data_IF_774027513512
#
_entry.id   IF_774027513512
#
_cell.length_a   1.000
_cell.length_b   1.000
_cell.length_c   1.000
_cell.angle_alpha   90.00
_cell.angle_beta   90.00
_cell.angle_gamma   90.00
#
_symmetry.space_group_name_H-M   'P 1'
#
loop_
_entity.id
_entity.type
_entity.pdbx_description
1 polymer ?
#
# COMPACT_ATOMS: atom_id res chain seq x y z
N UNK A 1 -10.36 19.75 -38.55
CA UNK A 1 -9.02 19.98 -37.86
C UNK A 1 -8.10 21.74 -37.87
N UNK A 2 -8.74 22.35 -38.75
CA UNK A 2 -7.98 24.22 -38.27
C UNK A 2 -7.91 24.40 -36.67
N UNK A 3 -9.20 23.72 -35.86
CA UNK A 3 -9.00 24.39 -34.80
C UNK A 3 -7.67 23.59 -33.71
N UNK A 4 -7.36 22.69 -34.07
CA UNK A 4 -6.47 22.03 -33.42
C UNK A 4 -5.02 22.31 -33.90
N UNK A 5 -4.91 23.22 -35.01
CA UNK A 5 -3.32 24.21 -35.04
C UNK A 5 -3.60 25.26 -34.25
N UNK A 6 -4.55 26.19 -34.00
CA UNK A 6 -4.90 27.37 -33.42
C UNK A 6 -4.84 27.89 -31.75
N UNK A 7 -5.42 26.28 -31.47
CA UNK A 7 -4.87 26.66 -29.71
C UNK A 7 -4.86 25.26 -28.93
N UNK A 8 -3.40 25.15 -28.19
CA UNK A 8 -2.74 24.53 -27.51
C UNK A 8 -3.68 24.24 -26.16
N UNK A 9 -4.37 25.25 -25.98
CA UNK A 9 -5.36 25.25 -24.09
C UNK A 9 -6.36 24.59 -24.59
N UNK A 10 -6.98 24.21 -25.61
CA UNK A 10 -8.54 23.72 -25.82
C UNK A 10 -8.05 22.27 -25.81
N UNK A 11 -6.70 21.76 -26.32
CA UNK A 11 -6.58 20.36 -26.34
C UNK A 11 -6.20 19.39 -25.29
N UNK A 12 -6.85 19.57 -23.89
CA UNK A 12 -6.10 19.06 -22.99
C UNK A 12 -7.04 17.71 -23.03
N UNK A 13 -8.15 17.71 -23.41
CA UNK A 13 -8.95 16.20 -23.27
C UNK A 13 -8.44 15.67 -24.23
N UNK A 14 -8.20 15.67 -25.59
CA UNK A 14 -7.42 14.93 -26.37
C UNK A 14 -6.16 14.48 -26.22
N UNK A 15 -5.15 15.28 -25.43
CA UNK A 15 -3.84 14.80 -25.02
C UNK A 15 -4.19 13.97 -23.87
N UNK A 16 -5.20 14.11 -23.46
CA UNK A 16 -5.63 13.62 -22.13
C UNK A 16 -6.46 11.52 -22.06
N UNK A 17 -6.99 11.85 -23.60
CA UNK A 17 -7.30 10.52 -24.32
C UNK A 17 -6.23 10.09 -25.35
N UNK A 18 -5.66 10.77 -25.74
CA UNK A 18 -4.46 10.23 -26.42
C UNK A 18 -3.28 9.25 -25.41
N UNK A 19 -3.12 9.59 -24.09
CA UNK A 19 -2.30 9.52 -23.47
C UNK A 19 -2.76 7.57 -22.91
N UNK A 20 -4.34 8.26 -22.40
CA UNK A 20 -4.86 7.04 -22.05
C UNK A 20 -5.19 5.56 -22.74
N UNK A 21 -5.39 6.39 -24.28
CA UNK A 21 -5.48 4.91 -25.18
C UNK A 21 -4.19 4.67 -25.54
N UNK A 22 -2.94 5.10 -25.67
CA UNK A 22 -1.26 4.90 -25.74
C UNK A 22 -1.56 3.27 -24.81
N UNK A 23 -1.97 3.88 -23.44
CA UNK A 23 -1.37 3.26 -22.08
C UNK A 23 -2.53 2.14 -22.20
N UNK A 24 -3.61 1.74 -22.92
CA UNK A 24 -4.67 1.16 -23.16
C UNK A 24 -4.42 0.26 -24.17
N UNK A 25 -3.13 0.36 -24.52
CA UNK A 25 -2.81 -0.37 -25.67
C UNK A 25 -3.69 -0.37 -27.16
N UNK A 26 -4.35 0.92 -27.06
CA UNK A 26 -4.86 1.31 -28.16
C UNK A 26 -4.23 1.32 -29.67
N UNK A 27 -4.73 0.49 -30.93
CA UNK A 27 -4.10 0.19 -32.01
C UNK A 27 -3.89 1.78 -32.59
N UNK A 28 -2.96 1.39 -33.42
CA UNK A 28 -2.43 2.80 -34.54
C UNK A 28 -3.64 3.15 -35.66
N UNK A 29 -3.97 2.02 -36.13
CA UNK A 29 -5.53 2.10 -36.47
C UNK A 29 -6.68 3.08 -35.84
N UNK A 30 -6.85 2.38 -35.10
CA UNK A 30 -8.19 2.53 -34.11
C UNK A 30 -7.40 5.02 -33.59
N UNK A 31 -6.18 4.99 -33.16
CA UNK A 31 -5.93 6.07 -32.71
C UNK A 31 -5.98 7.07 -33.81
N UNK A 32 -5.57 6.54 -35.37
CA UNK A 32 -5.51 7.44 -35.92
C UNK A 32 -7.21 8.23 -36.56
N UNK A 33 -7.88 6.98 -36.31
CA UNK A 33 -9.45 7.72 -36.28
C UNK A 33 -10.05 7.98 -35.51
N UNK A 34 -9.90 8.49 -34.33
CA UNK A 34 -10.25 8.82 -33.00
C UNK A 34 -9.30 10.52 -33.02
N UNK A 35 -8.27 10.58 -33.91
CA UNK A 35 -7.72 11.68 -33.93
C UNK A 35 -8.65 12.28 -35.26
N UNK A 36 -8.68 11.74 -36.18
CA UNK A 36 -9.18 12.27 -37.68
C UNK A 36 -10.84 12.96 -36.52
N UNK A 37 -11.60 11.96 -35.76
CA UNK A 37 -12.96 12.99 -35.58
C UNK A 37 -12.66 13.33 -34.17
N UNK A 38 -11.14 14.08 -33.89
CA UNK A 38 -11.17 14.77 -32.99
C UNK A 38 -11.37 14.42 -31.45
N UNK A 39 -11.70 13.11 -31.24
CA UNK A 39 -11.52 12.49 -29.43
C UNK A 39 -9.88 12.35 -29.33
N UNK A 40 -8.98 12.05 -29.99
CA UNK A 40 -7.70 12.13 -29.25
C UNK A 40 -6.77 12.75 -30.21
N UNK A 41 -5.94 13.12 -29.64
CA UNK A 41 -4.68 14.23 -30.25
C UNK A 41 -3.83 12.67 -31.12
N UNK A 42 -2.90 12.83 -32.10
CA UNK A 42 -2.42 11.58 -32.71
C UNK A 42 -1.32 11.09 -31.51
N UNK A 43 -0.64 10.08 -32.46
CA UNK A 43 0.08 8.90 -31.40
C UNK A 43 1.61 9.93 -31.38
N UNK A 44 1.80 10.10 -32.24
CA UNK A 44 2.82 11.12 -31.99
C UNK A 44 2.88 12.19 -31.27
N UNK A 45 1.87 12.83 -31.07
CA UNK A 45 1.75 13.84 -29.93
C UNK A 45 1.79 13.26 -28.76
N UNK A 46 0.89 12.42 -27.94
CA UNK A 46 0.87 11.16 -27.58
C UNK A 46 2.51 10.92 -26.74
N UNK A 47 3.31 10.46 -27.58
CA UNK A 47 4.89 10.16 -27.14
C UNK A 47 5.61 11.24 -26.94
N UNK A 48 5.34 12.26 -27.73
CA UNK A 48 6.02 13.93 -27.37
C UNK A 48 5.34 13.94 -25.82
N UNK A 49 4.63 13.86 -25.19
CA UNK A 49 3.58 14.82 -24.20
C UNK A 49 3.92 13.57 -22.85
N UNK A 50 4.10 12.10 -23.63
CA UNK A 50 4.73 11.17 -22.18
C UNK A 50 6.52 11.56 -22.15
N UNK A 51 7.13 11.87 -23.48
CA UNK A 51 8.47 12.16 -22.89
C UNK A 51 8.63 13.34 -21.85
N UNK A 52 7.96 14.33 -22.41
CA UNK A 52 7.94 15.80 -20.98
C UNK A 52 7.20 15.49 -19.91
N UNK A 53 6.21 14.40 -19.87
CA UNK A 53 5.87 13.38 -18.37
C UNK A 53 7.01 12.94 -17.81
N UNK A 54 7.63 12.50 -18.68
CA UNK A 54 8.70 11.73 -18.10
C UNK A 54 9.93 12.38 -17.68
N UNK A 55 10.82 13.70 -18.10
CA UNK A 55 11.58 14.05 -18.20
C UNK A 55 11.15 14.96 -16.39
N UNK A 56 9.60 15.52 -16.71
CA UNK A 56 8.96 15.98 -15.22
C UNK A 56 9.51 15.42 -14.15
N UNK A 57 8.58 14.50 -14.64
CA UNK A 57 9.17 13.06 -13.58
C UNK A 57 10.08 12.67 -13.13
N UNK A 58 11.10 12.68 -13.47
CA UNK A 58 13.14 12.11 -13.13
C UNK A 58 13.41 13.52 -12.22
N UNK A 59 12.63 14.93 -12.62
CA UNK A 59 13.58 15.94 -11.90
C UNK A 59 12.46 16.24 -10.40
N UNK A 60 11.35 16.01 -10.65
CA UNK A 60 10.74 15.42 -9.33
C UNK A 60 11.36 14.51 -8.15
N UNK A 61 11.59 13.39 -8.59
CA UNK A 61 12.31 12.22 -8.02
C UNK A 61 13.75 12.91 -7.68
N UNK A 62 14.63 13.41 -8.16
CA UNK A 62 15.76 13.63 -8.08
C UNK A 62 15.29 15.03 -7.56
N UNK A 63 14.28 16.11 -6.98
CA UNK A 63 14.22 16.70 -6.05
C UNK A 63 13.99 16.33 -4.67
N UNK A 64 13.29 15.42 -4.80
CA UNK A 64 12.70 14.61 -3.82
C UNK A 64 13.89 13.89 -2.92
N UNK A 65 14.95 13.23 -3.49
CA UNK A 65 15.81 12.79 -3.19
C UNK A 65 17.12 13.98 -2.66
N UNK A 66 16.70 14.88 -3.12
CA UNK A 66 18.28 15.92 -2.54
C UNK A 66 18.52 16.46 -1.15
N UNK A 67 19.28 16.42 -0.92
CA UNK A 67 19.92 16.25 0.71
C UNK A 67 19.73 17.72 1.23
N UNK A 68 19.92 18.99 0.28
CA UNK A 68 19.28 19.84 1.18
C UNK A 68 18.06 20.07 1.62
N UNK A 69 16.95 19.78 1.25
CA UNK A 69 15.63 19.38 1.17
C UNK A 69 14.82 18.50 2.89
N UNK A 70 15.73 17.38 2.85
CA UNK A 70 15.62 16.56 4.29
C UNK A 70 17.02 15.80 4.52
N UNK A 71 17.54 16.39 5.85
CA UNK A 71 18.69 16.04 5.90
C UNK A 71 18.82 15.17 6.75
N UNK A 72 17.55 14.22 7.59
CA UNK A 72 17.40 13.39 8.73
C UNK A 72 16.96 11.46 8.00
N UNK A 73 15.95 12.48 7.10
CA UNK A 73 15.01 10.89 6.73
C UNK A 73 14.84 10.75 5.13
N UNK A 74 15.31 9.85 4.51
CA UNK A 74 15.00 9.73 2.99
C UNK A 74 13.51 9.40 2.73
N UNK A 75 13.19 10.06 1.47
CA UNK A 75 12.10 9.49 0.62
C UNK A 75 11.79 7.85 1.10
N UNK A 76 10.92 7.31 1.99
CA UNK A 76 10.13 5.79 1.89
C UNK A 76 10.48 5.23 0.58
N UNK A 77 10.72 4.37 0.00
CA UNK A 77 10.95 3.67 -1.17
C UNK A 77 10.10 2.08 -0.85
N UNK A 78 9.04 2.36 -1.53
CA UNK A 78 8.32 0.77 -1.79
C UNK A 78 8.54 0.40 -3.17
N UNK A 79 8.63 -0.70 -3.20
CA UNK A 79 8.99 -1.68 -4.68
C UNK A 79 8.11 -3.20 -4.16
N UNK A 80 8.12 -3.71 -5.52
CA UNK A 80 7.68 -4.49 -5.72
C UNK A 80 7.45 -5.71 -7.20
N UNK A 81 7.61 -6.86 -7.22
CA UNK A 81 7.64 -7.07 -8.48
C UNK A 81 6.37 -7.13 -9.60
N UNK A 82 6.61 -6.66 -11.14
CA UNK A 82 5.18 -6.43 -11.94
C UNK A 82 5.66 -7.73 -12.67
N UNK A 83 4.85 -9.08 -12.58
CA UNK A 83 5.14 -9.66 -13.41
C UNK A 83 4.08 -9.87 -14.47
N UNK A 84 4.18 -9.71 -15.36
CA UNK A 84 3.13 -9.92 -16.42
C UNK A 84 3.14 -11.32 -17.63
N UNK A 85 2.47 -11.79 -18.23
CA UNK A 85 2.75 -13.20 -18.94
C UNK A 85 2.13 -12.20 -20.22
N UNK A 86 2.47 -11.90 -21.43
CA UNK A 86 2.40 -11.90 -22.73
C UNK A 86 1.76 -13.06 -23.14
N UNK A 87 0.40 -13.56 -23.36
CA UNK A 87 -0.17 -14.72 -23.38
C UNK A 87 -0.52 -14.72 -24.76
N UNK A 88 0.00 -15.52 -25.94
CA UNK A 88 0.05 -15.95 -27.08
C UNK A 88 -1.26 -16.70 -27.67
N UNK A 89 -2.56 -16.61 -28.00
CA UNK A 89 -3.74 -17.24 -28.29
C UNK A 89 -3.33 -18.61 -29.24
N UNK A 90 -2.32 -17.73 -30.33
CA UNK A 90 -1.84 -19.15 -31.03
C UNK A 90 -0.49 -19.24 -31.19
N UNK A 91 0.41 -20.19 -30.73
CA UNK A 91 1.61 -20.05 -30.74
C UNK A 91 2.51 -20.46 -32.05
N UNK A 92 3.10 -20.38 -32.32
CA UNK A 92 3.85 -20.59 -33.56
C UNK A 92 5.29 -20.75 -32.81
N UNK A 93 6.17 -20.96 -34.33
CA UNK A 93 7.56 -21.96 -33.59
C UNK A 93 8.82 -20.64 -33.56
N UNK A 94 8.02 -19.41 -33.41
CA UNK A 94 8.72 -17.88 -33.77
C UNK A 94 7.74 -17.01 -32.63
N UNK A 95 6.60 -17.65 -32.06
CA UNK A 95 5.70 -16.70 -31.44
C UNK A 95 5.43 -17.94 -30.02
N UNK A 96 6.00 -17.67 -29.30
CA UNK A 96 5.29 -18.11 -28.12
C UNK A 96 5.04 -17.25 -26.67
N UNK A 97 3.94 -17.59 -25.95
CA UNK A 97 4.08 -16.91 -24.50
C UNK A 97 5.44 -16.46 -24.05
N UNK A 98 5.55 -14.94 -23.27
CA UNK A 98 6.20 -14.58 -22.59
C UNK A 98 6.28 -13.85 -21.15
N UNK A 99 7.20 -14.40 -20.32
CA UNK A 99 6.82 -13.71 -19.00
C UNK A 99 7.90 -12.65 -19.32
N UNK A 100 7.13 -11.55 -18.58
CA UNK A 100 7.84 -10.56 -18.42
C UNK A 100 8.43 -9.82 -16.82
N UNK A 101 9.34 -9.84 -16.95
CA UNK A 101 10.21 -9.36 -15.11
C UNK A 101 10.76 -7.98 -15.12
N UNK A 102 9.63 -7.34 -14.34
CA UNK A 102 10.21 -6.35 -14.06
C UNK A 102 9.71 -5.88 -12.71
N UNK A 103 10.54 -4.72 -11.65
CA UNK A 103 10.23 -4.24 -10.55
C UNK A 103 9.87 -2.89 -10.57
N UNK A 104 8.47 -2.58 -10.02
CA UNK A 104 7.73 -1.49 -9.64
C UNK A 104 8.03 -0.92 -8.63
N UNK A 105 8.32 0.47 -8.68
CA UNK A 105 8.61 0.93 -6.95
C UNK A 105 8.07 2.57 -7.39
N UNK A 106 7.99 2.94 -6.13
CA UNK A 106 7.41 4.45 -5.48
C UNK A 106 8.25 4.94 -4.60
N UNK A 107 7.94 6.36 -4.51
CA UNK A 107 8.86 7.09 -3.11
C UNK A 107 7.43 7.86 -2.88
N UNK A 108 7.45 7.23 -1.15
CA UNK A 108 6.49 8.31 -0.65
C UNK A 108 7.23 9.08 0.87
N UNK A 109 6.61 10.21 1.39
CA UNK A 109 7.47 10.33 2.73
C UNK A 109 6.37 10.82 3.56
N UNK A 110 6.53 10.82 5.33
CA UNK A 110 5.59 11.45 5.90
C UNK A 110 5.33 12.65 5.75
N UNK A 111 3.95 12.67 6.29
CA UNK A 111 3.14 14.42 6.09
C UNK A 111 4.43 15.51 7.00
N UNK A 112 4.40 16.62 6.56
CA UNK A 112 5.13 17.37 6.65
C UNK A 112 5.13 17.74 8.09
N UNK A 113 3.79 18.07 8.31
CA UNK A 113 3.08 18.28 9.49
C UNK A 113 3.43 16.84 11.00
N UNK A 114 3.60 15.96 10.98
CA UNK A 114 4.16 14.74 11.68
C UNK A 114 5.81 15.22 11.26
N UNK A 115 6.60 15.19 10.46
CA UNK A 115 8.18 15.24 10.41
C UNK A 115 8.54 16.22 11.38
N UNK A 116 7.61 17.53 11.34
CA UNK A 116 7.94 18.90 12.18
C UNK A 116 8.13 18.55 13.96
N UNK A 117 6.87 17.41 13.79
CA UNK A 117 6.99 17.27 15.38
C UNK A 117 8.32 16.05 16.15
N UNK A 118 8.90 15.69 15.18
CA UNK A 118 10.38 14.74 15.36
C UNK A 118 11.02 15.76 16.05
N UNK A 119 11.80 15.13 17.21
CA UNK A 119 12.88 15.69 17.54
C UNK A 119 14.12 14.96 16.77
N UNK A 120 15.04 16.05 16.08
CA UNK A 120 16.35 15.49 15.02
C UNK A 120 17.31 14.57 15.63
N UNK A 121 17.46 14.95 17.10
CA UNK A 121 18.53 14.42 18.17
C UNK A 121 18.22 13.10 18.55
N UNK A 122 16.64 12.43 18.38
CA UNK A 122 16.43 11.36 18.28
C UNK A 122 16.43 10.32 17.23
N UNK A 123 16.65 10.93 16.10
CA UNK A 123 16.92 10.21 14.87
C UNK A 123 17.95 9.95 13.78
N UNK A 124 19.31 9.48 14.48
CA UNK A 124 20.58 9.06 14.76
C UNK A 124 20.82 7.45 14.90
N UNK A 125 21.65 7.09 14.31
CA UNK A 125 22.33 5.57 14.14
C UNK A 125 22.33 5.35 15.60
N UNK A 126 22.97 6.30 16.46
CA UNK A 126 23.73 5.85 17.58
C UNK A 126 22.25 5.05 19.10
N UNK A 127 21.57 6.91 18.67
CA UNK A 127 19.59 6.44 19.56
C UNK A 127 19.55 5.26 19.15
N UNK A 128 19.01 4.91 17.35
CA UNK A 128 18.94 3.71 17.04
C UNK A 128 18.93 2.39 17.75
N UNK A 129 20.43 2.71 17.56
CA UNK A 129 21.63 1.28 18.29
C UNK A 129 21.02 0.91 19.79
N UNK A 130 21.79 2.45 20.35
CA UNK A 130 21.07 2.29 21.95
C UNK A 130 19.69 2.04 22.14
N UNK A 131 18.49 2.29 21.88
CA UNK A 131 17.12 1.53 21.83
C UNK A 131 16.91 0.09 21.46
N UNK A 132 17.70 -0.39 20.33
CA UNK A 132 17.96 -2.04 20.22
C UNK A 132 18.53 -2.42 21.15
N UNK A 133 19.48 -1.95 22.04
CA UNK A 133 20.32 -2.64 22.72
C UNK A 133 19.63 -2.79 24.00
N UNK A 134 19.13 -1.44 24.19
CA UNK A 134 17.73 -1.50 25.65
C UNK A 134 16.50 -2.50 25.07
N UNK A 135 16.13 -2.67 23.98
CA UNK A 135 15.55 -3.88 23.90
C UNK A 135 15.86 -5.29 23.80
N UNK A 136 16.80 -5.83 23.37
CA UNK A 136 17.27 -7.09 23.24
C UNK A 136 17.06 -7.47 25.03
N UNK A 137 17.37 -5.96 26.20
CA UNK A 137 17.75 -6.40 27.67
C UNK A 137 15.71 -6.47 28.49
N UNK A 138 15.49 -6.11 27.38
CA UNK A 138 13.72 -5.35 27.77
C UNK A 138 13.13 -7.59 28.51
N UNK A 139 12.70 -7.63 29.45
CA UNK A 139 11.91 -8.53 30.04
C UNK A 139 10.54 -8.02 29.30
N UNK A 140 10.43 -9.05 28.76
CA UNK A 140 8.97 -9.19 28.14
C UNK A 140 7.94 -9.86 29.42
N UNK A 141 6.99 -9.30 29.33
CA UNK A 141 5.88 -9.45 30.13
C UNK A 141 4.41 -9.68 29.29
N UNK A 142 3.65 -10.74 29.49
CA UNK A 142 2.35 -10.81 28.99
C UNK A 142 1.14 -9.56 28.85
N UNK A 143 1.47 -8.74 30.31
CA UNK A 143 0.41 -7.45 29.94
C UNK A 143 1.37 -6.73 28.67
N UNK A 144 2.30 -7.15 28.23
CA UNK A 144 2.78 -6.02 26.81
C UNK A 144 2.14 -6.12 25.27
N UNK A 145 1.27 -7.61 25.35
CA UNK A 145 0.48 -7.86 24.66
C UNK A 145 -1.02 -8.06 24.93
N UNK A 146 -1.21 -7.68 26.08
CA UNK A 146 -2.73 -7.77 26.47
C UNK A 146 -3.53 -5.99 25.98
N UNK A 147 -4.53 -6.79 25.81
CA UNK A 147 -5.75 -4.81 25.73
C UNK A 147 -5.41 -4.27 26.56
N UNK A 148 -5.13 -2.98 26.81
CA UNK A 148 -5.75 -2.24 28.16
C UNK A 148 -7.50 -2.23 28.31
N UNK A 149 -7.37 -1.43 29.38
CA UNK A 149 -8.88 -1.38 29.64
C UNK A 149 -9.33 -0.70 29.09
N UNK A 150 -8.59 0.33 28.46
CA UNK A 150 -9.53 1.80 27.54
C UNK A 150 -9.73 1.04 26.19
N UNK A 151 -8.49 0.33 25.79
CA UNK A 151 -8.72 -0.67 24.48
C UNK A 151 -9.77 -1.24 24.75
N UNK A 152 -10.06 -2.17 25.40
CA UNK A 152 -11.52 -3.34 25.64
C UNK A 152 -12.73 -2.46 25.96
N UNK A 153 -12.81 -1.19 26.80
CA UNK A 153 -13.93 -0.39 25.96
C UNK A 153 -14.64 0.28 24.99
N UNK A 154 -13.12 0.47 24.34
CA UNK A 154 -13.25 1.28 23.14
C UNK A 154 -13.79 -0.16 21.99
N UNK A 155 -13.01 -1.13 21.81
CA UNK A 155 -13.26 -2.02 21.08
C UNK A 155 -14.77 -2.75 21.63
N UNK A 156 -15.04 -2.83 22.46
CA UNK A 156 -16.62 -2.80 23.34
C UNK A 156 -17.83 -2.03 22.74
N UNK A 157 -17.35 -0.37 22.46
CA UNK A 157 -18.20 0.22 22.00
C UNK A 157 -18.06 -0.11 20.37
N UNK A 158 -17.20 -0.28 19.79
CA UNK A 158 -17.05 -0.72 18.07
C UNK A 158 -17.74 -1.52 17.90
N UNK A 159 -17.88 -3.16 18.50
CA UNK A 159 -18.43 -4.01 18.09
C UNK A 159 -20.28 -4.06 18.71
N UNK A 160 -20.58 -2.82 19.51
CA UNK A 160 -21.90 -2.65 20.14
C UNK A 160 -22.27 -1.96 18.69
N UNK A 161 -21.47 -1.02 17.97
CA UNK A 161 -22.34 -0.04 17.25
C UNK A 161 -22.50 -0.76 15.91
N UNK A 162 -21.28 -2.12 15.48
CA UNK A 162 -21.71 -3.29 14.14
C UNK A 162 -22.95 -3.81 14.50
N UNK A 163 -23.25 -4.35 15.80
CA UNK A 163 -24.49 -5.14 16.15
C UNK A 163 -25.68 -4.21 15.44
N UNK A 164 -26.01 -2.95 16.14
CA UNK A 164 -26.61 -2.21 16.15
C UNK A 164 -27.25 -1.55 14.76
N UNK A 165 -25.80 -1.36 14.09
CA UNK A 165 -25.79 -1.50 12.52
C UNK A 165 -26.57 -2.79 11.90
N UNK A 166 -26.10 -3.66 12.43
CA UNK A 166 -26.79 -4.93 11.48
C UNK A 166 -28.28 -5.53 11.60
N UNK A 167 -28.99 -4.81 13.36
CA UNK A 167 -30.28 -5.03 13.56
C UNK A 167 -30.67 -4.27 12.72
N UNK A 168 -30.49 -2.72 12.29
CA UNK A 168 -30.95 -1.67 11.79
C UNK A 168 -31.13 -2.06 10.18
N UNK A 169 -29.91 -2.52 9.78
CA UNK A 169 -30.22 -2.99 8.38
C UNK A 169 -30.74 -4.54 8.27
N UNK A 170 -31.42 -5.19 8.94
CA UNK A 170 -31.56 -6.73 8.60
C UNK A 170 -32.79 -7.41 9.47
N UNK A 171 -33.03 -6.66 10.88
CA UNK A 171 -33.93 -7.21 11.82
C UNK A 171 -34.94 -6.31 11.95
N UNK A 172 -34.71 -4.94 12.42
CA UNK A 172 -35.60 -4.06 13.04
C UNK A 172 -35.26 -2.69 13.27
N UNK A 173 -36.97 -1.85 12.57
CA UNK A 173 -36.29 -0.66 12.73
C UNK A 173 -37.40 -0.33 14.19
N UNK A 174 -36.58 1.00 15.14
CA UNK A 174 -37.01 1.89 15.92
C UNK A 174 -38.14 2.28 16.06
N UNK A 175 -39.51 2.49 16.74
CA UNK A 175 -40.06 2.76 16.85
C UNK A 175 -40.07 4.16 17.28
N UNK A 176 -39.32 4.48 18.44
CA UNK A 176 -38.91 5.65 18.96
C UNK A 176 -37.74 5.92 19.22
N UNK A 177 -37.10 7.15 19.46
CA UNK A 177 -35.87 7.96 19.49
C UNK A 177 -35.56 8.22 21.04
N UNK A 178 -35.67 7.25 22.47
CA UNK A 178 -35.35 7.49 23.48
C UNK A 178 -34.02 7.18 24.30
N UNK A 179 -33.30 6.76 22.86
CA UNK A 179 -31.62 6.04 23.09
C UNK A 179 -31.07 6.24 21.89
N UNK A 180 -30.14 6.88 22.01
CA UNK A 180 -29.35 7.27 20.30
C UNK A 180 -28.51 5.75 20.28
N UNK A 181 -28.97 5.51 18.88
CA UNK A 181 -28.22 4.04 18.43
C UNK A 181 -27.30 4.39 17.30
N UNK A 182 -25.97 4.31 18.15
CA UNK A 182 -24.60 4.41 17.20
C UNK A 182 -24.45 3.31 16.30
N UNK A 183 -24.26 3.78 15.29
CA UNK A 183 -24.16 2.82 14.30
C UNK A 183 -22.65 2.70 13.38
N UNK A 184 -21.99 3.81 14.13
CA UNK A 184 -20.48 3.85 13.49
C UNK A 184 -19.60 3.56 14.25
N UNK A 185 -18.73 2.73 14.40
CA UNK A 185 -17.67 2.61 15.36
C UNK A 185 -17.01 4.19 15.77
N UNK A 186 -16.54 4.33 16.80
CA UNK A 186 -15.49 4.59 17.35
C UNK A 186 -14.36 5.08 16.70
N UNK A 187 -13.83 5.90 16.36
CA UNK A 187 -12.51 6.20 15.34
C UNK A 187 -11.53 5.81 16.48
N UNK A 188 -10.62 4.92 16.18
CA UNK A 188 -9.64 4.58 16.40
C UNK A 188 -8.09 5.40 15.77
N UNK A 189 -7.63 6.47 16.78
CA UNK A 189 -6.70 7.39 16.29
C UNK A 189 -6.58 8.22 14.94
N UNK A 190 -7.68 9.35 14.82
CA UNK A 190 -7.97 9.69 13.43
C UNK A 190 -7.00 10.82 13.06
N UNK A 191 -6.15 10.08 12.10
CA UNK A 191 -5.42 11.26 11.20
C UNK A 191 -6.06 12.10 10.71
N UNK A 192 -5.55 13.10 10.29
CA UNK A 192 -6.26 14.22 8.95
C UNK A 192 -6.04 13.46 7.65
N UNK A 193 -7.36 13.25 6.68
CA UNK A 193 -7.00 12.86 5.71
C UNK A 193 -5.61 13.99 4.70
N UNK A 194 -4.55 13.33 4.20
CA UNK A 194 -3.78 14.30 3.37
C UNK A 194 -3.60 13.42 1.63
N UNK A 195 -3.52 14.07 0.93
CA UNK A 195 -3.12 13.63 -0.12
C UNK A 195 -2.03 13.34 0.08
N UNK A 196 -1.67 12.06 -0.62
CA UNK A 196 -0.33 11.02 -0.01
C UNK A 196 0.76 11.41 -1.16
N UNK A 197 2.07 12.12 -0.38
CA UNK A 197 3.01 12.60 -1.37
C UNK A 197 3.97 11.75 -2.39
N UNK A 198 3.00 10.91 -3.37
CA UNK A 198 3.98 10.05 -3.60
C UNK A 198 4.36 10.29 -5.26
N UNK A 199 5.06 9.60 -5.57
CA UNK A 199 6.06 9.35 -7.19
C UNK A 199 6.66 8.13 -7.70
N UNK A 200 5.85 7.96 -8.43
CA UNK A 200 6.77 6.34 -9.47
C UNK A 200 7.87 6.28 -9.93
N UNK A 201 8.97 5.64 -9.90
CA UNK A 201 9.76 5.13 -10.58
C UNK A 201 9.48 4.69 -11.90
N UNK A 202 10.51 4.84 -12.66
CA UNK A 202 10.50 4.36 -13.97
C UNK A 202 10.58 2.78 -13.75
N UNK A 203 9.79 2.06 -14.63
CA UNK A 203 9.96 0.53 -14.33
C UNK A 203 11.78 0.03 -14.78
N UNK A 204 12.27 -0.56 -13.54
CA UNK A 204 13.44 -1.55 -13.36
C UNK A 204 13.11 -2.75 -14.08
N UNK A 205 14.12 -3.25 -15.07
CA UNK A 205 13.88 -4.34 -15.84
C UNK A 205 14.80 -5.47 -14.76
N UNK A 206 14.66 -5.62 -13.92
CA UNK A 206 15.36 -6.47 -12.81
C UNK A 206 13.65 -7.30 -11.73
N UNK A 207 14.34 -8.19 -11.39
CA UNK A 207 13.73 -9.23 -10.30
C UNK A 207 13.76 -8.68 -8.98
N UNK A 208 12.55 -8.70 -8.22
CA UNK A 208 13.63 -8.73 -6.35
C UNK A 208 12.99 -10.03 -6.03
N UNK A 209 13.23 -11.10 -6.96
CA UNK A 209 13.05 -12.52 -6.40
C UNK A 209 14.42 -13.16 -6.02
N UNK A 210 15.50 -12.73 -6.60
CA UNK A 210 16.62 -13.13 -5.95
C UNK A 210 17.73 -11.67 -5.05
N UNK A 211 18.88 -12.18 -4.65
CA UNK A 211 20.10 -11.14 -3.93
C UNK A 211 20.48 -10.29 -5.32
N UNK A 212 20.86 -11.52 -6.39
CA UNK A 212 21.60 -10.57 -7.48
C UNK A 212 20.28 -9.23 -7.78
N UNK A 213 19.31 -9.60 -8.50
CA UNK A 213 18.31 -8.75 -8.59
C UNK A 213 17.83 -7.94 -7.65
N UNK A 214 17.60 -8.06 -6.17
CA UNK A 214 17.50 -6.58 -5.11
C UNK A 214 18.73 -5.99 -5.84
N UNK A 215 19.67 -6.18 -5.92
CA UNK A 215 21.04 -5.41 -6.06
C UNK A 215 20.50 -4.77 -7.43
N UNK A 216 20.32 -4.96 -7.93
CA UNK A 216 20.01 -4.35 -9.42
C UNK A 216 18.69 -3.41 -9.70
N UNK A 217 18.05 -3.82 -8.58
CA UNK A 217 16.78 -2.79 -8.45
C UNK A 217 17.42 -1.80 -7.65
N UNK A 218 18.17 -1.86 -6.94
CA UNK A 218 18.72 -0.55 -5.90
C UNK A 218 19.89 0.26 -6.50
N UNK A 219 20.41 -0.31 -7.54
CA UNK A 219 21.14 0.57 -8.85
C UNK A 219 19.94 1.39 -9.40
N UNK A 220 19.18 0.68 -9.98
CA UNK A 220 18.03 1.24 -11.06
C UNK A 220 17.47 2.57 -10.07
N UNK A 221 17.36 2.57 -8.65
CA UNK A 221 16.79 3.37 -7.39
C UNK A 221 17.75 4.51 -7.47
N UNK A 222 19.11 4.32 -7.43
CA UNK A 222 20.10 5.02 -7.27
C UNK A 222 20.23 6.17 -8.09
N UNK A 223 20.47 5.07 -9.71
CA UNK A 223 20.42 5.56 -11.06
C UNK A 223 19.47 7.14 -11.30
N UNK A 224 18.04 6.62 -10.73
CA UNK A 224 16.69 7.63 -10.51
C UNK A 224 17.24 8.81 -9.74
N UNK A 225 17.78 8.64 -8.26
CA UNK A 225 17.73 9.63 -7.66
C UNK A 225 18.53 10.44 -7.94
N UNK A 226 19.09 10.63 -8.77
CA UNK A 226 20.31 11.57 -9.35
C UNK A 226 21.56 11.52 -7.94
N UNK A 227 21.64 11.01 -7.21
CA UNK A 227 22.60 10.56 -6.18
C UNK A 227 23.79 10.11 -6.33
N UNK A 228 25.32 10.54 -6.30
CA UNK A 228 26.08 8.95 -6.09
C UNK A 228 26.03 8.16 -5.54
N UNK A 229 26.84 6.82 -5.85
CA UNK A 229 26.16 6.06 -4.95
C UNK A 229 26.49 6.16 -3.05
N UNK A 230 27.76 7.09 -3.24
CA UNK A 230 28.37 7.81 -1.85
C UNK A 230 26.93 8.60 -0.96
N UNK A 231 26.96 9.43 -1.65
CA UNK A 231 25.69 10.46 -1.28
C UNK A 231 24.29 9.48 -0.96
N UNK A 232 24.07 8.78 -1.68
CA UNK A 232 22.63 7.49 -1.33
C UNK A 232 22.93 7.01 0.12
N UNK A 233 24.36 6.60 0.11
CA UNK A 233 24.67 5.80 1.79
C UNK A 233 24.89 6.27 2.99
N UNK A 234 25.00 8.19 3.05
CA UNK A 234 24.96 8.96 3.87
C UNK A 234 24.03 9.08 4.66
N UNK A 235 22.63 8.43 4.05
CA UNK A 235 21.04 8.45 4.60
C UNK A 235 20.84 7.23 5.35
N UNK A 236 19.69 7.31 6.52
CA UNK A 236 18.96 5.71 6.43
C UNK A 236 18.27 6.00 5.42
N UNK A 237 17.86 4.91 4.82
CA UNK A 237 16.87 4.42 3.70
C UNK A 237 16.09 3.85 4.04
N UNK A 238 15.09 3.98 4.25
CA UNK A 238 13.83 3.13 4.73
C UNK A 238 12.95 2.37 3.55
N UNK A 239 13.09 1.05 3.14
CA UNK A 239 12.56 0.04 2.39
C UNK A 239 11.21 -0.99 2.93
N UNK A 240 10.50 -0.66 1.84
CA UNK A 240 8.96 -1.38 2.22
C UNK A 240 8.75 -2.19 1.01
N UNK A 241 8.29 -3.18 1.46
CA UNK A 241 8.27 -4.31 -0.20
C UNK A 241 7.46 -6.05 0.39
N UNK A 242 6.99 -6.44 -0.06
CA UNK A 242 6.55 -7.73 0.42
C UNK A 242 7.67 -8.56 1.59
N UNK A 243 7.34 -9.41 2.16
CA UNK A 243 8.38 -10.35 3.08
C UNK A 243 9.20 -10.86 2.72
N UNK A 244 8.83 -11.55 1.17
CA UNK A 244 9.96 -11.99 0.52
C UNK A 244 11.09 -11.20 -0.03
N UNK A 245 10.80 -10.09 -0.17
CA UNK A 245 11.58 -8.82 -0.90
C UNK A 245 12.21 -8.76 0.20
N UNK A 246 12.03 -8.15 1.19
CA UNK A 246 12.84 -7.59 2.20
C UNK A 246 13.47 -8.99 3.07
N UNK A 247 13.19 -10.24 3.05
CA UNK A 247 13.95 -11.39 3.53
C UNK A 247 14.97 -11.37 2.84
N UNK A 248 15.03 -11.28 1.41
CA UNK A 248 16.15 -11.21 0.72
C UNK A 248 16.72 -10.11 0.42
N UNK A 249 16.61 -8.75 0.84
CA UNK A 249 17.42 -7.49 1.06
C UNK A 249 18.22 -7.81 2.36
N UNK A 250 17.79 -8.24 3.65
CA UNK A 250 18.54 -8.97 4.45
C UNK A 250 19.62 -9.70 4.25
N UNK A 251 19.61 -11.05 3.19
CA UNK A 251 20.25 -12.04 2.91
C UNK A 251 21.38 -11.07 2.28
N UNK A 252 21.03 -10.29 0.87
CA UNK A 252 22.25 -10.02 1.19
C UNK A 252 23.14 -8.46 1.63
N UNK A 253 22.20 -8.19 2.41
CA UNK A 253 22.84 -7.46 3.68
C UNK A 253 24.08 -8.15 4.45
N UNK A 254 23.49 -9.58 4.96
CA UNK A 254 24.62 -10.23 5.59
C UNK A 254 25.23 -11.05 4.76
N UNK A 255 25.17 -10.72 3.54
CA UNK A 255 26.15 -11.18 2.70
C UNK A 255 27.67 -10.37 2.35
N UNK A 256 26.95 -9.21 2.00
CA UNK A 256 27.90 -7.79 2.03
C UNK A 256 28.46 -7.48 3.64
N UNK A 257 28.21 -8.37 4.87
CA UNK A 257 28.68 -7.86 5.79
C UNK A 257 30.58 -9.33 6.40
N UNK A 258 31.20 -8.26 6.70
CA UNK A 258 32.23 -6.77 6.73
C UNK A 258 31.66 -6.43 5.29
N UNK A 259 31.51 -4.87 5.18
CA UNK A 259 31.66 -4.13 3.83
C UNK A 259 33.08 -3.87 4.17
N UNK A 260 33.74 -3.38 3.19
CA UNK A 260 35.31 -2.70 3.31
C UNK A 260 35.10 -1.12 3.15
N UNK A 261 33.77 -0.55 2.70
CA UNK A 261 33.67 0.84 2.21
C UNK A 261 32.34 0.77 2.46
N UNK A 262 31.85 2.11 3.38
CA UNK A 262 30.46 2.75 3.31
C UNK A 262 29.90 2.30 2.23
N UNK A 263 29.86 2.66 1.24
CA UNK A 263 29.23 2.23 -0.04
C UNK A 263 29.05 1.55 -0.43
N UNK A 264 29.68 0.17 -0.12
CA UNK A 264 29.15 -1.25 -0.16
C UNK A 264 28.23 -1.52 0.66
N UNK A 265 28.55 -0.87 1.86
CA UNK A 265 27.36 -1.40 3.31
C UNK A 265 26.03 -1.11 2.55
N UNK A 266 25.53 -2.30 3.15
CA UNK A 266 23.63 -1.80 3.55
C UNK A 266 23.22 -1.74 4.67
N UNK A 267 24.07 -0.81 5.51
CA UNK A 267 23.78 -1.04 6.92
C UNK A 267 22.79 0.37 7.13
N UNK A 268 22.92 1.47 6.34
CA UNK A 268 21.66 2.69 6.13
C UNK A 268 20.89 2.04 5.80
N UNK A 269 20.79 0.62 5.37
CA UNK A 269 19.11 0.10 4.95
C UNK A 269 18.27 -0.24 5.72
N UNK A 270 16.62 0.48 6.07
CA UNK A 270 16.59 -0.59 6.82
C UNK A 270 15.05 -1.24 6.10
N UNK A 271 14.69 -2.41 6.46
CA UNK A 271 13.37 -3.05 5.72
C UNK A 271 12.32 -2.91 6.66
N UNK A 272 11.16 -2.19 6.42
CA UNK A 272 10.15 -2.18 7.13
C UNK A 272 9.33 -3.87 7.92
N UNK A 273 9.38 -4.37 6.69
CA UNK A 273 8.82 -5.57 6.78
C UNK A 273 9.50 -6.63 6.68
N UNK A 274 10.52 -7.32 6.89
CA UNK A 274 11.39 -7.95 6.89
C UNK A 274 10.98 -9.03 8.15
N UNK A 275 10.71 -8.01 8.95
CA UNK A 275 10.21 -8.63 10.38
C UNK A 275 8.46 -8.84 10.64
N UNK A 276 7.88 -8.38 9.85
CA UNK A 276 6.42 -8.54 10.03
C UNK A 276 5.96 -9.65 9.21
N UNK A 277 6.33 -10.72 10.47
CA UNK A 277 5.82 -12.37 10.71
C UNK A 277 4.29 -12.10 10.69
N UNK A 278 3.74 -11.36 10.58
CA UNK A 278 1.99 -11.26 11.09
C UNK A 278 2.31 -12.00 12.62
N UNK A 279 0.48 -12.12 12.75
CA UNK A 279 0.29 -12.22 14.20
C UNK A 279 1.19 -13.42 14.40
N UNK A 280 1.20 -14.34 13.52
CA UNK A 280 2.12 -15.80 14.09
C UNK A 280 3.20 -15.63 14.82
N UNK A 281 3.87 -14.97 15.42
CA UNK A 281 4.98 -14.70 16.00
C UNK A 281 4.50 -14.36 17.27
N UNK A 282 3.73 -13.80 17.86
CA UNK A 282 2.57 -13.23 19.18
C UNK A 282 2.17 -14.95 19.59
N UNK A 283 1.71 -15.81 19.03
CA UNK A 283 0.81 -16.68 18.87
C UNK A 283 2.47 -17.88 19.43
N UNK A 284 3.58 -17.58 18.56
CA UNK A 284 4.86 -18.41 18.78
C UNK A 284 5.51 -17.87 20.13
N UNK A 285 5.77 -16.58 20.48
CA UNK A 285 5.83 -16.01 21.73
C UNK A 285 5.13 -16.19 23.07
N UNK A 286 3.90 -16.81 22.71
CA UNK A 286 2.84 -17.20 23.62
C UNK A 286 3.07 -19.07 23.68
N UNK A 287 3.79 -19.36 22.98
CA UNK A 287 3.82 -21.05 23.07
C UNK A 287 2.82 -21.42 21.96
N UNK A 288 1.78 -21.02 21.00
CA UNK A 288 1.09 -21.46 20.33
C UNK A 288 1.56 -21.66 19.00
N UNK A 289 1.26 -23.16 18.68
CA UNK A 289 0.75 -23.43 17.20
C UNK A 289 -0.25 -22.98 16.26
N UNK A 290 0.15 -22.22 15.44
CA UNK A 290 -0.28 -21.83 14.21
C UNK A 290 -0.15 -22.31 13.07
N UNK A 291 -1.05 -22.74 12.25
CA UNK A 291 -1.00 -23.71 10.46
C UNK A 291 -1.11 -22.20 9.59
N UNK A 292 0.09 -21.88 8.53
CA UNK A 292 0.34 -20.56 7.47
C UNK A 292 -0.82 -21.36 6.40
N UNK A 293 -2.45 -20.42 6.02
CA UNK A 293 -2.83 -20.49 5.37
C UNK A 293 -1.92 -20.19 3.76
N UNK A 294 -2.09 -20.93 2.88
CA UNK A 294 -1.69 -20.81 1.47
C UNK A 294 -2.53 -20.60 0.48
N UNK A 295 -2.67 -19.17 0.18
CA UNK A 295 -3.04 -18.61 -1.01
C UNK A 295 -4.54 -18.46 -1.94
N UNK A 296 -4.70 -17.43 -1.88
CA UNK A 296 -5.50 -16.75 -2.98
C UNK A 296 -5.59 -15.74 -3.22
N UNK A 297 -4.81 -14.50 -3.97
CA UNK A 297 -4.95 -13.13 -4.10
C UNK A 297 -5.91 -12.48 -5.04
N UNK A 298 -7.36 -11.88 -4.68
CA UNK A 298 -8.02 -11.46 -4.77
C UNK A 298 -8.21 -10.19 -3.62
N UNK A 299 -7.49 -9.50 -2.96
CA UNK A 299 -7.65 -9.11 -1.70
C UNK A 299 -9.01 -8.10 -1.63
N UNK A 300 -9.31 -7.55 -3.24
CA UNK A 300 -10.72 -6.82 -2.55
C UNK A 300 -11.91 -7.48 -2.85
N UNK A 301 -11.96 -8.53 -3.60
CA UNK A 301 -12.82 -9.27 -3.37
C UNK A 301 -12.87 -10.41 -1.75
N UNK A 302 -11.79 -10.79 -1.06
CA UNK A 302 -11.54 -11.35 -0.30
C UNK A 302 -12.15 -10.22 1.27
N UNK A 303 -11.50 -8.98 0.98
CA UNK A 303 -11.85 -8.00 1.84
C UNK A 303 -13.83 -7.79 1.80
N UNK A 304 -13.99 -7.72 0.74
CA UNK A 304 -15.63 -7.71 0.60
C UNK A 304 -16.41 -8.78 1.44
N UNK A 305 -16.14 -10.60 1.06
CA UNK A 305 -16.68 -11.47 1.92
C UNK A 305 -16.50 -11.78 3.24
N UNK A 306 -15.29 -11.22 3.74
CA UNK A 306 -14.79 -10.82 4.97
C UNK A 306 -15.67 -9.96 5.91
N UNK A 307 -16.15 -9.04 5.33
CA UNK A 307 -17.28 -7.84 5.44
C UNK A 307 -18.10 -8.95 5.71
N UNK A 308 -18.82 -9.35 4.52
CA UNK A 308 -20.36 -9.83 4.66
C UNK A 308 -20.26 -11.23 5.60
N UNK A 309 -19.31 -11.76 5.44
CA UNK A 309 -19.54 -12.99 6.32
C UNK A 309 -19.68 -12.65 8.05
N UNK A 310 -18.80 -11.46 8.41
CA UNK A 310 -18.82 -10.96 9.55
C UNK A 310 -20.61 -10.36 10.03
N UNK A 311 -20.83 -9.61 8.48
CA UNK A 311 -22.13 -8.91 9.16
C UNK A 311 -23.24 -10.21 9.24
N UNK A 312 -22.97 -11.97 8.23
CA UNK A 312 -24.25 -12.45 8.11
C UNK A 312 -23.66 -13.18 9.89
N UNK A 313 -22.51 -13.29 10.37
CA UNK A 313 -22.23 -13.90 11.74
C UNK A 313 -22.70 -13.23 12.61
N UNK A 314 -22.87 -11.41 12.66
CA UNK A 314 -23.33 -10.54 13.48
C UNK A 314 -25.25 -11.08 13.25
N UNK A 315 -25.39 -11.10 12.28
CA UNK A 315 -27.11 -11.37 12.34
C UNK A 315 -27.29 -12.79 12.82
N UNK A 316 -26.45 -13.93 12.53
CA UNK A 316 -26.59 -15.09 13.19
C UNK A 316 -26.81 -14.74 14.53
N UNK A 317 -25.41 -14.32 15.36
CA UNK A 317 -25.54 -14.11 16.83
C UNK A 317 -26.91 -13.02 17.27
N UNK A 318 -26.93 -12.04 16.94
CA UNK A 318 -28.43 -11.58 17.01
C UNK A 318 -29.96 -12.18 17.22
N UNK A 319 -29.89 -13.36 16.41
CA UNK A 319 -31.15 -14.15 16.05
C UNK A 319 -31.13 -15.00 17.24
N UNK A 320 -29.95 -15.35 17.32
CA UNK A 320 -29.50 -16.61 18.53
C UNK A 320 -30.18 -15.98 19.34
N UNK A 321 -29.73 -14.95 19.92
CA UNK A 321 -30.01 -14.29 21.46
C UNK A 321 -31.44 -14.18 21.43
N UNK A 322 -31.84 -13.25 20.60
CA UNK A 322 -33.45 -12.99 20.14
C UNK A 322 -34.68 -14.49 20.33
N UNK A 323 -33.61 -15.85 19.95
CA UNK A 323 -34.76 -16.64 20.46
C UNK A 323 -35.28 -16.77 18.99
N UNK A 324 -34.94 -16.18 17.50
CA UNK A 324 -35.54 -15.94 16.59
C UNK A 324 -34.43 -16.27 15.41
N UNK A 325 -33.23 -17.49 15.55
CA UNK A 325 -32.89 -18.18 14.54
C UNK A 325 -33.34 -19.48 14.06
N UNK A 326 -34.45 -19.58 14.50
CA UNK A 326 -35.80 -20.90 13.74
C UNK A 326 -36.20 -19.65 12.87
N UNK A 327 -36.52 -18.48 12.72
CA UNK A 327 -37.62 -17.47 12.30
C UNK A 327 -36.61 -17.47 10.49
N UNK A 328 -37.29 -17.67 9.25
CA UNK A 328 -37.02 -17.12 8.13
C UNK A 328 -36.57 -15.88 8.23
N UNK A 329 -35.37 -15.40 7.77
CA UNK A 329 -35.05 -14.14 7.35
C UNK A 329 -36.47 -13.51 6.26
N UNK A 330 -36.46 -12.19 6.40
CA UNK A 330 -37.71 -11.58 5.73
C UNK A 330 -37.52 -10.28 5.74
N UNK A 331 -37.40 -9.47 4.52
CA UNK A 331 -37.51 -8.47 4.00
C UNK A 331 -38.19 -7.24 4.70
N UNK A 332 -38.96 -7.86 5.57
CA UNK A 332 -40.05 -6.67 6.74
C UNK A 332 -38.92 -6.91 7.84
N UNK A 333 -38.70 -5.67 8.52
CA UNK A 333 -38.18 -5.13 9.79
C UNK A 333 -38.68 -5.28 10.44
N UNK A 334 -38.59 -5.66 11.67
CA UNK A 334 -39.27 -5.27 13.28
C UNK A 334 -39.27 -4.08 13.92
N UNK A 335 -40.92 -3.79 14.21
CA UNK A 335 -40.77 -2.82 15.00
C UNK A 335 -40.72 -3.11 16.42
N UNK A 336 -39.54 -2.71 16.92
CA UNK A 336 -39.20 -2.76 18.30
C UNK A 336 -38.43 -0.94 19.03
N UNK A 337 -38.62 -0.84 20.24
CA UNK A 337 -38.17 0.27 20.85
C UNK A 337 -36.69 0.67 20.69
N UNK A 338 -36.39 1.98 20.70
CA UNK A 338 -34.58 2.29 20.90
C UNK A 338 -34.48 1.71 21.69
N UNK A 339 -35.00 1.31 23.31
CA UNK A 339 -34.00 0.44 24.26
C UNK A 339 -33.52 -0.93 24.10
N UNK A 340 -35.03 -1.63 23.01
CA UNK A 340 -34.46 -3.32 22.75
C UNK A 340 -33.13 -3.19 21.57
N UNK A 341 -33.04 -2.10 21.13
CA UNK A 341 -31.42 -2.42 19.98
C UNK A 341 -30.36 -1.85 21.23
N UNK A 342 -30.46 -0.99 21.54
CA UNK A 342 -29.35 -1.06 22.65
C UNK A 342 -28.73 -2.36 23.57
#
# INVERSE_FOLDING_TARGET
MVAFGANRRHNAVQLSNSLIFLAAGVTERVSAYLNYIGISSSRRTAHAALKTLGTGAIEKIKARFKLTQSSIIAPFLCYNNLDFEEKVHMGSLSHDSRMFHGTWAYIHSASPSLLGKLDPAELTIDVLNNALHSGTKMTIRSSMFTSTVESTEHWGKALKSQIVWVILRYIAKPVDGRVKLDKSPPAVHPISPEDPNTNVLKLMIASDNSAAGVGEVFTGVIQQSGLTPEEFHLRLQIIEGNLASCNIFETLKRQRCPAVANHESLNNVFTKDARDTGAWRTLHALAIKAVKPVTKKDLNLMLCYVQQIHEATLMYCVSLVANRAHIPVSEELLEVSSETIE
#
